data_IF_191498089540
#
_entry.id   IF_191498089540
#
_cell.length_a   1.000
_cell.length_b   1.000
_cell.length_c   1.000
_cell.angle_alpha   90.00
_cell.angle_beta   90.00
_cell.angle_gamma   90.00
#
_symmetry.space_group_name_H-M   'P 1'
#
loop_
_entity.id
_entity.type
_entity.pdbx_description
1 polymer ?
#
# COMPACT_ATOMS: atom_id res chain seq x y z
N UNK A 1 -55.40 12.43 -29.01
CA UNK A 1 -54.67 12.06 -28.67
C UNK A 1 -53.65 12.17 -29.99
N UNK A 2 -52.90 13.32 -29.72
CA UNK A 2 -51.57 13.62 -31.55
C UNK A 2 -50.38 12.84 -31.28
N UNK A 3 -50.22 11.84 -31.85
CA UNK A 3 -48.65 10.79 -32.25
C UNK A 3 -47.96 11.74 -32.56
N UNK A 4 -47.42 13.13 -32.58
CA UNK A 4 -45.99 13.06 -32.98
C UNK A 4 -44.67 12.47 -34.02
N UNK A 5 -45.06 11.96 -34.86
CA UNK A 5 -44.30 11.43 -36.01
C UNK A 5 -42.66 12.22 -35.54
N UNK A 6 -41.82 11.81 -35.15
CA UNK A 6 -40.60 12.37 -35.72
C UNK A 6 -40.38 11.66 -37.27
N UNK A 7 -40.33 12.71 -38.07
CA UNK A 7 -39.43 12.13 -39.82
C UNK A 7 -38.38 12.80 -39.29
N UNK A 8 -37.25 11.53 -39.38
CA UNK A 8 -36.38 12.35 -39.72
C UNK A 8 -35.48 12.16 -40.68
N UNK A 9 -34.67 13.20 -41.66
CA UNK A 9 -34.20 13.24 -42.51
C UNK A 9 -32.56 12.47 -43.09
N UNK A 10 -32.82 11.86 -44.33
CA UNK A 10 -31.63 11.06 -44.62
C UNK A 10 -30.35 11.75 -44.41
N UNK A 11 -30.32 12.74 -44.50
CA UNK A 11 -29.45 13.66 -44.22
C UNK A 11 -28.77 14.41 -42.85
N UNK A 12 -29.97 14.02 -42.41
CA UNK A 12 -29.90 14.33 -40.36
C UNK A 12 -29.42 12.91 -39.98
N UNK A 13 -29.67 11.80 -40.52
CA UNK A 13 -28.97 10.29 -40.29
C UNK A 13 -27.37 10.63 -40.71
N UNK A 14 -27.25 10.76 -41.97
CA UNK A 14 -25.44 10.95 -42.24
C UNK A 14 -24.94 11.54 -41.44
N UNK A 15 -25.40 13.00 -41.02
CA UNK A 15 -24.83 14.00 -40.36
C UNK A 15 -24.43 13.21 -38.90
N UNK A 16 -25.79 12.71 -37.93
CA UNK A 16 -25.75 12.15 -37.23
C UNK A 16 -24.45 11.09 -37.11
N UNK A 17 -24.46 10.23 -38.02
CA UNK A 17 -23.37 9.20 -38.33
C UNK A 17 -22.31 9.29 -38.39
N UNK A 18 -21.62 10.88 -38.98
CA UNK A 18 -20.31 11.04 -39.50
C UNK A 18 -20.02 11.54 -37.84
N UNK A 19 -21.05 12.59 -37.16
CA UNK A 19 -20.47 12.53 -35.85
C UNK A 19 -20.09 11.87 -35.00
N UNK A 20 -20.88 10.83 -35.00
CA UNK A 20 -20.86 9.48 -33.60
C UNK A 20 -19.55 8.92 -34.37
N UNK A 21 -19.16 8.62 -35.50
CA UNK A 21 -18.04 7.77 -35.98
C UNK A 21 -16.78 9.06 -35.75
N UNK A 22 -17.01 10.04 -35.97
CA UNK A 22 -15.46 11.11 -35.74
C UNK A 22 -15.31 11.18 -34.29
N UNK A 23 -16.37 10.80 -33.32
CA UNK A 23 -16.56 11.10 -31.42
C UNK A 23 -15.81 9.72 -31.13
N UNK A 24 -16.47 8.45 -31.66
CA UNK A 24 -16.32 7.44 -31.73
C UNK A 24 -14.12 7.08 -32.23
N UNK A 25 -14.25 7.80 -32.92
CA UNK A 25 -12.19 7.83 -33.07
C UNK A 25 -11.83 8.76 -32.47
N UNK A 26 -12.50 9.60 -32.04
CA UNK A 26 -11.36 11.07 -31.10
C UNK A 26 -11.39 10.25 -30.10
N UNK A 27 -12.82 9.88 -29.34
CA UNK A 27 -12.04 9.34 -27.86
C UNK A 27 -11.36 8.55 -27.44
N UNK A 28 -11.00 7.22 -27.88
CA UNK A 28 -9.81 6.49 -27.87
C UNK A 28 -8.27 7.41 -28.07
N UNK A 29 -8.21 8.34 -29.12
CA UNK A 29 -7.25 8.85 -29.43
C UNK A 29 -6.63 9.95 -28.30
N UNK A 30 -8.07 10.59 -27.76
CA UNK A 30 -7.64 11.52 -27.01
C UNK A 30 -7.90 10.74 -25.45
N UNK A 31 -8.44 10.07 -24.81
CA UNK A 31 -7.61 9.11 -24.04
C UNK A 31 -6.75 8.06 -24.21
N UNK A 32 -5.81 8.00 -25.11
CA UNK A 32 -4.21 7.54 -25.29
C UNK A 32 -3.43 8.95 -25.44
N UNK A 33 -4.14 9.89 -26.13
CA UNK A 33 -3.39 11.40 -25.63
C UNK A 33 -3.00 11.56 -24.40
N UNK A 34 -3.96 11.89 -23.87
CA UNK A 34 -4.20 12.10 -22.09
C UNK A 34 -2.99 11.34 -21.44
N UNK A 35 -3.25 9.99 -21.54
CA UNK A 35 -2.36 9.06 -21.05
C UNK A 35 -0.66 9.40 -21.22
N UNK A 36 -0.17 9.62 -22.86
CA UNK A 36 0.93 9.78 -23.39
C UNK A 36 1.71 11.60 -22.84
N UNK A 37 0.08 12.42 -23.06
CA UNK A 37 0.42 13.46 -22.57
C UNK A 37 0.83 13.98 -20.53
N UNK A 38 0.15 12.40 -19.77
CA UNK A 38 0.58 12.79 -18.90
C UNK A 38 1.75 13.25 -18.46
N UNK A 39 1.74 14.67 -17.53
CA UNK A 39 2.71 15.31 -17.33
C UNK A 39 3.83 14.23 -16.81
N UNK A 40 3.67 13.08 -15.79
CA UNK A 40 4.47 12.26 -15.22
C UNK A 40 5.58 11.68 -15.89
N UNK A 41 5.69 11.89 -17.43
CA UNK A 41 6.82 11.36 -18.40
C UNK A 41 7.47 12.48 -18.55
N UNK A 42 7.36 14.23 -18.52
CA UNK A 42 8.38 14.76 -18.61
C UNK A 42 8.59 16.01 -17.71
N UNK A 43 9.25 15.28 -16.35
CA UNK A 43 9.94 16.13 -16.08
C UNK A 43 11.45 15.30 -14.67
N UNK A 44 11.97 15.91 -14.98
CA UNK A 44 13.59 15.52 -14.31
C UNK A 44 14.15 14.22 -14.35
N UNK A 45 15.22 14.17 -13.83
CA UNK A 45 15.99 12.57 -13.73
C UNK A 45 15.60 12.37 -11.96
N UNK A 46 15.03 13.35 -11.51
CA UNK A 46 14.79 13.15 -9.91
C UNK A 46 13.36 12.13 -9.42
N UNK A 47 13.46 11.29 -8.94
CA UNK A 47 12.34 10.89 -8.80
C UNK A 47 11.41 10.84 -7.86
N UNK A 48 10.37 10.77 -8.36
CA UNK A 48 8.97 11.48 -7.59
C UNK A 48 8.81 11.10 -6.02
N UNK A 49 8.20 12.83 -5.37
CA UNK A 49 8.68 12.34 -4.01
C UNK A 49 7.69 11.14 -3.37
N UNK A 50 7.02 10.98 -4.00
CA UNK A 50 6.15 9.66 -3.14
C UNK A 50 6.99 8.52 -3.36
N UNK A 51 7.85 8.16 -4.50
CA UNK A 51 8.69 7.01 -4.08
C UNK A 51 9.74 6.96 -3.44
N UNK A 52 10.32 7.99 -3.12
CA UNK A 52 11.36 8.10 -2.49
C UNK A 52 11.12 8.42 -0.86
N UNK A 53 9.48 8.68 -0.71
CA UNK A 53 9.27 8.42 0.26
C UNK A 53 8.88 6.72 0.78
N UNK A 54 8.42 6.44 -0.03
CA UNK A 54 8.20 5.15 -0.37
C UNK A 54 9.37 4.48 0.01
N UNK A 55 10.37 4.15 -0.29
CA UNK A 55 11.84 3.63 -0.16
C UNK A 55 12.11 3.74 1.12
N UNK A 56 12.32 5.29 1.77
CA UNK A 56 12.38 5.47 2.93
C UNK A 56 11.71 5.20 3.97
N UNK A 57 10.50 4.76 3.81
CA UNK A 57 9.58 4.28 5.00
C UNK A 57 9.77 2.62 4.72
N UNK A 58 9.54 1.84 3.68
CA UNK A 58 9.63 0.50 4.01
C UNK A 58 12.06 0.34 4.24
N UNK A 59 12.60 1.23 4.17
CA UNK A 59 13.93 0.76 4.49
C UNK A 59 13.88 0.90 6.14
N UNK A 60 12.86 1.64 6.33
CA UNK A 60 13.07 2.29 7.88
C UNK A 60 12.66 0.93 9.17
N UNK A 61 12.38 0.15 7.97
CA UNK A 61 11.72 -0.96 9.45
C UNK A 61 12.58 -2.07 9.68
N UNK A 62 14.10 -1.84 9.03
CA UNK A 62 15.73 -2.67 9.42
C UNK A 62 16.19 -1.63 10.40
N UNK A 63 15.92 -1.00 10.90
CA UNK A 63 15.76 0.12 11.95
C UNK A 63 15.66 0.02 13.19
N UNK A 64 14.30 -0.95 13.18
CA UNK A 64 13.66 -1.20 14.74
C UNK A 64 13.11 -0.54 15.08
N UNK A 65 13.33 0.35 14.75
CA UNK A 65 13.29 2.02 15.64
C UNK A 65 11.70 2.46 15.18
N UNK A 66 10.96 2.26 16.37
CA UNK A 66 9.52 3.07 15.69
C UNK A 66 9.41 4.49 15.82
N UNK A 67 11.05 5.54 15.83
CA UNK A 67 10.77 6.77 15.54
C UNK A 67 11.60 6.79 14.01
N UNK A 68 12.08 5.95 13.72
CA UNK A 68 12.54 5.91 12.10
C UNK A 68 11.46 5.65 11.35
N UNK A 69 10.44 4.58 12.10
CA UNK A 69 9.09 4.02 10.93
C UNK A 69 8.34 5.36 10.71
N UNK A 70 8.38 6.15 11.44
CA UNK A 70 7.33 7.23 12.27
C UNK A 70 7.80 8.57 11.33
N UNK A 71 8.73 8.82 11.00
CA UNK A 71 9.91 10.12 10.70
C UNK A 71 9.27 10.76 9.74
N UNK A 72 8.31 9.88 8.49
CA UNK A 72 7.61 10.16 7.63
C UNK A 72 5.73 10.36 7.54
N UNK A 73 5.30 10.26 9.28
CA UNK A 73 4.58 10.10 8.91
C UNK A 73 3.72 11.45 9.19
N UNK A 74 2.23 11.52 8.83
CA UNK A 74 1.59 13.21 8.63
C UNK A 74 0.63 13.04 9.81
N UNK A 75 0.54 14.07 10.87
CA UNK A 75 -0.15 14.20 11.79
C UNK A 75 -1.44 13.57 11.73
N UNK A 76 -1.68 13.78 11.05
CA UNK A 76 -3.67 12.73 10.51
C UNK A 76 -3.05 11.52 10.13
N UNK A 77 -2.28 10.37 10.69
CA UNK A 77 -1.81 9.38 9.81
C UNK A 77 -3.01 8.45 10.62
N UNK A 78 -3.33 7.35 10.19
CA UNK A 78 -3.83 6.06 10.10
C UNK A 78 -3.56 4.56 9.95
N UNK A 79 -3.35 3.80 10.91
CA UNK A 79 -2.83 2.59 10.14
C UNK A 79 -3.76 1.39 10.36
N UNK A 80 -4.23 0.51 9.35
CA UNK A 80 -5.10 -0.35 9.86
C UNK A 80 -4.36 -1.92 9.20
N UNK A 81 -4.91 -2.94 9.39
CA UNK A 81 -4.45 -4.66 9.15
C UNK A 81 -5.85 -4.57 8.55
N UNK A 82 -5.68 -5.48 7.52
CA UNK A 82 -6.64 -6.13 6.61
C UNK A 82 -6.34 -7.80 6.39
N UNK A 83 -6.39 -8.51 6.37
CA UNK A 83 -8.05 -8.78 6.28
C UNK A 83 -9.14 -8.42 7.91
N UNK A 84 -10.61 -7.93 7.79
CA UNK A 84 -10.91 -7.54 8.35
C UNK A 84 -10.74 -8.81 9.86
N UNK A 85 -11.68 -9.83 9.13
CA UNK A 85 -11.52 -10.92 10.01
C UNK A 85 -10.22 -11.39 11.03
N UNK A 86 -9.16 -11.00 11.25
CA UNK A 86 -8.37 -10.89 11.97
C UNK A 86 -9.33 -9.73 13.10
N UNK A 87 -9.78 -8.74 13.22
CA UNK A 87 -10.45 -7.97 13.99
C UNK A 87 -9.63 -7.13 14.81
N UNK A 88 -8.24 -6.75 14.28
CA UNK A 88 -7.36 -5.78 14.45
C UNK A 88 -7.93 -4.69 14.57
N UNK A 89 -7.63 -3.54 15.71
CA UNK A 89 -8.31 -2.06 15.41
C UNK A 89 -7.19 -1.31 14.87
N UNK A 90 -8.13 -0.26 13.70
CA UNK A 90 -7.35 0.33 13.36
C UNK A 90 -6.37 1.55 14.35
N UNK A 91 -5.24 1.79 14.13
CA UNK A 91 -4.53 2.81 14.74
C UNK A 91 -3.74 4.22 14.19
N UNK A 92 -4.14 5.19 15.64
CA UNK A 92 -3.18 6.88 14.77
C UNK A 92 -2.26 6.33 15.41
N UNK A 93 -1.35 7.29 14.94
CA UNK A 93 0.01 7.83 15.30
C UNK A 93 0.71 7.26 15.97
N UNK A 94 0.24 7.38 17.39
CA UNK A 94 0.95 7.36 18.83
C UNK A 94 0.49 5.88 18.97
N UNK A 95 -0.40 5.50 19.26
CA UNK A 95 -0.41 3.58 19.33
C UNK A 95 -0.01 2.68 18.12
N UNK A 96 0.61 3.20 16.99
CA UNK A 96 0.83 2.38 16.11
C UNK A 96 2.67 2.64 16.50
N UNK A 97 2.93 3.63 16.93
CA UNK A 97 4.14 3.78 17.73
C UNK A 97 4.38 2.92 18.52
N UNK A 98 3.82 2.85 19.66
CA UNK A 98 3.48 1.76 20.61
C UNK A 98 3.77 0.28 19.79
N UNK A 99 2.77 -0.16 19.34
CA UNK A 99 2.73 -1.62 18.42
C UNK A 99 3.15 -1.81 17.46
N UNK A 100 4.67 -0.74 17.14
CA UNK A 100 5.43 -1.28 16.60
C UNK A 100 6.65 -1.80 17.53
N UNK A 101 6.90 -0.70 18.26
CA UNK A 101 7.72 -0.66 19.43
C UNK A 101 8.03 -1.92 20.05
N UNK A 102 6.54 -2.64 20.09
CA UNK A 102 5.86 -3.74 20.57
C UNK A 102 6.55 -4.92 19.29
N UNK A 103 6.27 -5.04 18.55
CA UNK A 103 6.88 -5.78 17.64
C UNK A 103 8.49 -6.09 17.41
N UNK A 104 8.81 -4.84 17.08
CA UNK A 104 10.46 -4.65 16.81
C UNK A 104 11.14 -5.50 18.36
N UNK A 105 10.96 -5.36 19.47
CA UNK A 105 11.11 -5.90 20.51
C UNK A 105 11.38 -7.39 20.41
N UNK A 106 10.59 -8.10 19.49
CA UNK A 106 11.00 -9.72 19.23
C UNK A 106 11.41 -9.95 18.33
N UNK A 107 12.20 -8.92 17.23
CA UNK A 107 13.13 -8.94 16.34
C UNK A 107 14.60 -8.74 16.67
N UNK A 108 15.81 -9.48 16.48
CA UNK A 108 16.94 -8.47 16.37
C UNK A 108 17.15 -8.49 15.14
N UNK A 109 16.94 -8.54 14.38
CA UNK A 109 16.72 -7.71 12.55
C UNK A 109 15.19 -7.78 11.97
N UNK A 110 14.80 -7.31 11.44
CA UNK A 110 13.68 -7.19 10.81
C UNK A 110 13.74 -6.56 9.54
N UNK A 111 12.87 -6.92 8.30
CA UNK A 111 12.80 -6.37 7.59
C UNK A 111 11.58 -6.25 6.86
N UNK A 112 11.55 -5.21 5.52
CA UNK A 112 10.48 -5.26 4.92
C UNK A 112 10.76 -5.31 3.44
N UNK A 113 10.71 -6.84 2.73
CA UNK A 113 11.46 -6.62 0.80
C UNK A 113 10.37 -6.73 0.29
N UNK A 114 10.17 -5.48 -0.75
CA UNK A 114 9.26 -5.39 -1.64
C UNK A 114 9.58 -6.83 -2.90
N UNK A 115 8.77 -7.55 -3.15
CA UNK A 115 9.10 -8.56 -4.23
C UNK A 115 9.08 -8.16 -5.60
N UNK A 116 9.69 -8.50 -6.76
CA UNK A 116 9.89 -7.69 -8.18
C UNK A 116 8.25 -8.84 -8.23
N UNK A 117 7.76 -8.05 -9.54
CA UNK A 117 6.74 -8.35 -10.39
C UNK A 117 7.09 -8.86 -11.19
N UNK A 118 6.01 -9.46 -12.39
CA UNK A 118 6.96 -10.08 -13.66
C UNK A 118 7.34 -9.09 -14.78
N UNK A 119 7.10 -7.68 -14.31
CA UNK A 119 8.05 -6.56 -15.11
C UNK A 119 8.79 -5.72 -14.74
N UNK A 120 9.29 -6.46 -13.39
CA UNK A 120 10.93 -6.37 -12.66
C UNK A 120 11.00 -4.96 -11.48
N UNK A 121 9.53 -4.68 -11.62
CA UNK A 121 9.43 -3.42 -10.85
C UNK A 121 9.58 -4.09 -9.36
N UNK A 122 9.19 -3.88 -7.98
CA UNK A 122 8.99 -4.45 -6.86
C UNK A 122 7.75 -3.74 -6.16
N UNK A 123 6.75 -2.42 -6.93
CA UNK A 123 5.98 -1.34 -6.71
C UNK A 123 5.07 -1.31 -7.51
N UNK A 124 3.61 -0.84 -7.10
CA UNK A 124 2.98 -0.36 -8.40
C UNK A 124 2.36 1.14 -7.30
N UNK A 125 2.60 1.86 -7.89
CA UNK A 125 2.18 3.85 -7.96
C UNK A 125 0.99 3.90 -8.54
N UNK A 126 0.02 3.86 -8.27
CA UNK A 126 -1.52 4.56 -7.93
C UNK A 126 -1.81 6.35 -7.91
N UNK A 127 -1.75 6.61 -9.19
CA UNK A 127 -1.61 8.44 -9.03
C UNK A 127 -3.18 9.06 -8.65
N UNK A 128 -4.27 8.62 -8.93
CA UNK A 128 -5.49 8.99 -8.55
C UNK A 128 -5.81 9.09 -7.01
N UNK A 129 -5.24 7.49 -6.68
CA UNK A 129 -5.34 7.35 -4.91
C UNK A 129 -4.07 8.29 -4.26
N UNK A 130 -2.86 8.46 -5.18
CA UNK A 130 -1.68 8.52 -4.77
C UNK A 130 -1.47 7.56 -3.53
N UNK A 131 -0.85 6.52 -3.97
CA UNK A 131 -0.93 5.40 -3.40
C UNK A 131 0.08 4.54 -3.75
N UNK A 132 1.31 3.83 -3.23
CA UNK A 132 2.02 3.04 -2.92
C UNK A 132 1.12 1.66 -2.86
N UNK A 133 1.91 0.64 -3.64
CA UNK A 133 1.12 -0.84 -3.41
C UNK A 133 2.31 -1.82 -3.81
N UNK A 134 2.76 -2.58 -2.77
CA UNK A 134 3.75 -3.46 -2.61
C UNK A 134 3.78 -4.89 -2.32
N UNK A 135 3.50 -5.89 -2.81
CA UNK A 135 3.86 -7.10 -2.01
C UNK A 135 5.16 -7.37 -1.22
N UNK A 136 4.85 -7.58 -0.09
CA UNK A 136 6.34 -7.87 0.43
C UNK A 136 6.39 -9.05 1.65
N UNK A 137 7.76 -9.82 1.35
CA UNK A 137 7.88 -10.41 1.89
C UNK A 137 8.11 -9.84 3.55
N UNK A 138 8.17 -9.95 4.86
CA UNK A 138 8.24 -9.03 5.80
C UNK A 138 8.53 -10.09 7.11
N UNK A 139 9.57 -9.73 7.41
CA UNK A 139 10.35 -10.19 9.34
C UNK A 139 11.72 -10.94 9.18
N UNK A 140 12.25 -11.29 10.06
CA UNK A 140 13.70 -11.33 10.40
C UNK A 140 14.08 -12.36 11.71
N UNK A 141 15.15 -12.29 12.17
CA UNK A 141 15.58 -13.09 13.14
C UNK A 141 14.77 -12.70 14.64
N UNK A 142 14.52 -13.25 15.68
CA UNK A 142 13.95 -13.30 17.24
C UNK A 142 14.94 -12.44 17.36
N UNK A 143 14.64 -11.74 18.14
CA UNK A 143 15.33 -11.27 19.77
C UNK A 143 15.45 -12.45 20.89
N UNK A 144 16.40 -13.53 21.10
CA UNK A 144 16.31 -13.76 22.14
C UNK A 144 16.60 -13.54 23.32
N UNK A 145 16.59 -12.01 23.52
CA UNK A 145 17.13 -11.34 24.96
C UNK A 145 15.64 -10.79 25.03
N UNK A 146 14.77 -10.31 24.31
CA UNK A 146 13.92 -10.12 24.93
C UNK A 146 12.72 -10.77 25.69
N UNK A 147 11.85 -10.41 26.40
CA UNK A 147 10.61 -11.59 27.31
C UNK A 147 9.89 -12.71 26.46
N UNK A 148 9.75 -11.37 25.51
CA UNK A 148 8.92 -12.35 24.06
C UNK A 148 9.64 -13.32 23.39
N UNK A 149 10.96 -12.80 22.88
CA UNK A 149 11.63 -13.47 22.05
C UNK A 149 12.27 -15.09 22.68
N UNK A 150 12.52 -14.54 23.94
CA UNK A 150 12.79 -15.67 24.30
C UNK A 150 11.96 -16.92 24.40
N UNK A 151 10.67 -16.33 24.72
CA UNK A 151 9.71 -18.09 24.76
C UNK A 151 9.62 -18.16 23.20
N UNK A 152 9.49 -17.61 22.13
CA UNK A 152 10.00 -17.70 20.82
C UNK A 152 10.93 -18.95 20.49
N UNK A 153 11.78 -18.09 21.06
CA UNK A 153 13.56 -19.33 21.30
C UNK A 153 13.31 -20.59 21.85
N UNK A 154 12.75 -20.62 23.00
CA UNK A 154 12.05 -21.70 23.66
C UNK A 154 11.57 -23.09 23.16
N UNK A 155 10.59 -22.22 22.06
CA UNK A 155 9.42 -22.91 21.13
C UNK A 155 9.95 -23.45 19.75
N UNK A 156 11.25 -22.79 19.64
CA UNK A 156 12.38 -23.54 18.70
C UNK A 156 11.98 -22.32 17.67
N UNK A 157 11.65 -20.95 17.75
CA UNK A 157 11.69 -20.11 16.66
C UNK A 157 12.86 -19.13 16.31
N UNK A 158 13.72 -19.09 15.60
CA UNK A 158 14.83 -18.63 15.72
C UNK A 158 14.51 -17.56 14.43
N UNK A 159 13.64 -17.78 13.50
CA UNK A 159 13.22 -16.52 12.77
C UNK A 159 11.74 -16.63 12.48
N UNK A 160 11.12 -15.45 12.14
CA UNK A 160 9.62 -15.52 12.00
C UNK A 160 9.77 -14.71 10.36
N UNK A 161 9.10 -15.30 9.59
CA UNK A 161 8.51 -14.22 8.27
C UNK A 161 7.29 -15.11 7.24
N UNK A 162 6.76 -13.68 7.31
CA UNK A 162 5.60 -14.13 6.66
C UNK A 162 5.45 -13.08 4.74
N UNK A 163 4.32 -12.81 5.02
CA UNK A 163 4.13 -12.35 3.70
C UNK A 163 2.82 -11.01 3.58
N UNK A 164 2.62 -9.79 2.93
CA UNK A 164 1.79 -8.62 3.29
C UNK A 164 1.64 -8.25 2.04
N UNK A 165 0.37 -7.65 1.19
CA UNK A 165 0.35 -6.61 0.57
C UNK A 165 0.64 -5.04 1.13
N UNK A 166 1.17 -4.39 1.27
CA UNK A 166 1.49 -2.63 1.75
C UNK A 166 0.69 -1.79 1.21
N UNK A 167 -0.09 -1.04 1.72
CA UNK A 167 -0.91 0.34 0.82
C UNK A 167 -0.65 0.98 1.51
N UNK A 168 0.60 2.28 1.03
CA UNK A 168 1.05 3.02 1.38
C UNK A 168 0.68 4.56 0.78
N UNK A 169 -0.31 5.25 1.57
CA UNK A 169 -1.12 6.78 0.86
C UNK A 169 -0.66 7.80 1.58
N UNK A 170 0.03 8.95 0.55
CA UNK A 170 0.81 9.79 0.80
C UNK A 170 -0.38 11.17 0.71
N UNK A 171 0.55 12.02 1.56
CA UNK A 171 -0.28 13.48 1.32
C UNK A 171 -0.28 14.12 -0.06
N UNK A 172 -0.46 15.43 -0.63
CA UNK A 172 -0.67 15.74 -1.71
C UNK A 172 0.50 15.95 -2.09
N UNK A 173 1.74 16.76 -1.73
CA UNK A 173 2.90 16.59 -2.51
C UNK A 173 3.92 15.06 -2.41
N UNK A 174 3.41 14.31 -1.53
CA UNK A 174 4.09 13.31 -1.33
C UNK A 174 5.33 12.78 -0.57
N UNK A 175 4.99 14.03 0.57
CA UNK A 175 6.56 14.26 1.16
C UNK A 175 5.83 12.88 2.96
N UNK A 176 4.39 12.85 2.90
CA UNK A 176 4.28 12.32 4.35
C UNK A 176 3.03 11.20 3.99
N UNK A 177 3.11 10.22 4.64
CA UNK A 177 2.39 9.17 4.70
C UNK A 177 1.33 9.30 5.57
N UNK A 178 0.07 9.29 4.97
CA UNK A 178 -0.86 9.69 5.65
C UNK A 178 -1.85 8.17 5.88
N UNK A 179 -1.46 7.52 5.51
CA UNK A 179 -2.46 6.45 5.76
C UNK A 179 -1.51 4.79 5.35
N UNK A 180 -1.54 3.91 6.05
CA UNK A 180 -0.89 2.79 6.04
C UNK A 180 -2.17 1.35 6.15
N UNK A 181 -2.47 0.80 4.86
CA UNK A 181 -3.07 -0.50 5.33
C UNK A 181 -1.82 -1.79 5.24
N UNK A 182 -2.43 -2.80 5.31
CA UNK A 182 -1.35 -3.92 5.07
C UNK A 182 -2.52 -4.89 5.16
N UNK A 183 -2.28 -6.14 4.20
CA UNK A 183 -3.35 -7.05 3.87
C UNK A 183 -2.06 -8.04 4.45
N UNK A 184 -2.08 -8.38 5.55
CA UNK A 184 -1.13 -9.80 5.71
C UNK A 184 -1.74 -11.19 6.02
N UNK A 185 -1.00 -11.80 5.70
CA UNK A 185 -1.49 -13.26 5.56
C UNK A 185 -1.99 -14.08 7.37
N UNK A 186 -3.46 -14.10 7.12
CA UNK A 186 -3.83 -14.03 8.27
C UNK A 186 -3.60 -14.98 8.99
N UNK A 187 -2.64 -16.58 8.54
CA UNK A 187 -2.98 -17.53 9.05
C UNK A 187 -1.68 -17.62 9.78
N UNK A 188 -0.64 -17.12 9.20
CA UNK A 188 0.80 -16.53 9.82
C UNK A 188 0.59 -15.85 10.88
N UNK A 189 -0.37 -14.41 11.13
CA UNK A 189 -0.83 -13.66 12.32
C UNK A 189 -1.34 -14.52 13.42
N UNK A 190 -2.16 -15.50 12.98
CA UNK A 190 -2.56 -16.36 13.79
C UNK A 190 -1.59 -17.11 14.73
N UNK A 191 -0.83 -17.38 14.04
CA UNK A 191 0.19 -18.87 14.24
C UNK A 191 1.04 -17.87 15.05
N UNK A 192 1.74 -16.75 14.69
CA UNK A 192 2.67 -15.78 15.46
C UNK A 192 1.64 -15.69 17.18
N UNK A 193 0.39 -15.21 17.13
CA UNK A 193 -0.28 -14.98 18.14
C UNK A 193 -0.49 -16.31 19.01
N UNK A 194 -0.93 -17.43 18.62
CA UNK A 194 -1.17 -18.69 19.30
C UNK A 194 0.44 -19.15 19.97
N UNK A 195 1.62 -18.48 19.40
CA UNK A 195 3.36 -19.20 19.64
C UNK A 195 3.66 -17.63 20.73
N UNK A 196 2.84 -16.30 20.75
CA UNK A 196 2.78 -15.49 21.99
C UNK A 196 1.72 -15.61 22.87
N UNK A 197 0.78 -16.43 22.76
CA UNK A 197 0.03 -16.87 23.82
C UNK A 197 0.21 -17.89 24.39
N UNK A 198 0.91 -17.53 25.76
CA UNK A 198 0.94 -17.68 26.79
C UNK A 198 1.35 -16.79 27.63
N UNK A 199 1.51 -15.24 27.25
CA UNK A 199 1.66 -13.97 27.85
C UNK A 199 0.83 -12.87 27.32
N UNK A 200 -0.84 -13.14 27.25
CA UNK A 200 -1.53 -11.81 27.33
C UNK A 200 -2.79 -12.07 28.41
N UNK A 201 -2.88 -13.36 29.32
CA UNK A 201 -3.54 -13.18 30.32
C UNK A 201 -2.87 -12.91 31.37
N UNK A 202 -2.22 -11.71 31.73
CA UNK A 202 -1.60 -11.22 32.38
C UNK A 202 -1.53 -9.65 32.91
#
# INVERSE_FOLDING_TARGET
>A
MSSSHLTISPSEIRLATASLAALALALPTLYLLRNALSPWQKTTDAEPPQLRTFRKYIASYSSLRPAALTASASQNFLHAILPLSLNLPSRTLQPFKQHSAMIFSLFSSFEMIPHPNGSGTSMHFSPSTNTAIAHCKMGGRINGESEKGKLLVKRGVLEWWTECVLFVRFDGVGESVVEVREFVDSAKAGELRLRLEGVLEG
#
